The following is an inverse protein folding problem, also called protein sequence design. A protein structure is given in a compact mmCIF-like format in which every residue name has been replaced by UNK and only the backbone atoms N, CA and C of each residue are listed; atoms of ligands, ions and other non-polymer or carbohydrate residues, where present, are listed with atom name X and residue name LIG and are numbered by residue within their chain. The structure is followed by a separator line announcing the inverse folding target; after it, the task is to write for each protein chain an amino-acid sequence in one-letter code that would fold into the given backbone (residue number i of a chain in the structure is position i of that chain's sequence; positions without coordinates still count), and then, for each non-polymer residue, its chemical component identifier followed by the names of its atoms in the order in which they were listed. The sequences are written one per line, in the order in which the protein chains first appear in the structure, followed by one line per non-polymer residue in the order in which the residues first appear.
data_IF_746009751452
#
_entry.id   IF_746009751452
#
_cell.length_a   1.000
_cell.length_b   1.000
_cell.length_c   1.000
_cell.angle_alpha   90.00
_cell.angle_beta   90.00
_cell.angle_gamma   90.00
#
_symmetry.space_group_name_H-M   'P 1'
#
loop_
_entity.id
_entity.type
_entity.pdbx_description
1 polymer ?
#
# COMPACT_ATOMS: atom_id res chain seq x y z
N UNK A 1 -16.10 5.82 22.92
CA UNK A 1 -15.90 4.83 22.14
C UNK A 1 -16.84 4.89 20.74
N UNK A 2 -17.68 6.06 21.32
CA UNK A 2 -18.30 6.53 19.83
C UNK A 2 -18.14 8.01 19.38
N UNK A 3 -17.26 8.71 19.89
CA UNK A 3 -16.76 9.90 19.55
C UNK A 3 -15.11 10.13 18.69
N UNK A 4 -15.12 8.80 18.32
CA UNK A 4 -13.67 8.27 17.74
C UNK A 4 -14.14 7.72 16.35
N UNK A 5 -15.90 7.91 16.14
CA UNK A 5 -16.08 7.70 15.00
C UNK A 5 -16.14 8.57 13.50
N UNK A 6 -16.42 9.16 13.99
CA UNK A 6 -16.53 10.75 12.98
C UNK A 6 -15.64 10.44 11.94
N UNK A 7 -16.06 10.67 10.91
CA UNK A 7 -15.15 10.38 9.85
C UNK A 7 -14.30 8.86 9.43
N UNK A 8 -14.36 7.91 10.38
CA UNK A 8 -13.82 6.49 9.88
C UNK A 8 -15.18 5.53 9.27
N UNK A 9 -14.49 5.35 8.30
CA UNK A 9 -14.89 4.10 7.11
C UNK A 9 -15.46 3.03 7.98
N UNK A 10 -16.77 2.94 7.65
CA UNK A 10 -16.86 1.45 7.95
C UNK A 10 -17.65 0.71 6.66
N UNK A 11 -16.89 -0.40 6.62
CA UNK A 11 -17.24 -1.48 5.32
C UNK A 11 -18.84 -2.44 6.31
N UNK A 12 -19.83 -2.07 5.72
CA UNK A 12 -21.31 -2.72 5.97
C UNK A 12 -21.93 -3.91 5.19
N UNK A 13 -22.20 -4.90 5.92
CA UNK A 13 -22.65 -5.94 5.16
C UNK A 13 -24.38 -6.11 5.47
N UNK A 14 -25.42 -6.73 5.22
CA UNK A 14 -26.39 -6.78 5.16
C UNK A 14 -27.74 -7.23 4.70
N UNK A 15 -29.05 -7.34 4.91
CA UNK A 15 -29.84 -7.12 3.64
C UNK A 15 -30.54 -5.73 3.79
N UNK A 16 -31.30 -5.21 2.74
CA UNK A 16 -32.12 -4.21 2.39
C UNK A 16 -32.43 -3.07 3.74
N UNK A 17 -33.36 -3.83 4.32
CA UNK A 17 -34.23 -3.78 5.57
C UNK A 17 -33.37 -3.12 6.86
N UNK A 18 -32.29 -4.44 7.34
CA UNK A 18 -31.28 -4.12 8.06
C UNK A 18 -30.34 -2.42 7.93
N UNK A 19 -29.79 -2.82 6.84
CA UNK A 19 -29.06 -1.47 6.33
C UNK A 19 -29.92 -0.24 6.38
N UNK A 20 -31.27 -0.31 5.61
CA UNK A 20 -32.07 0.86 6.09
C UNK A 20 -32.40 1.58 7.19
N UNK A 21 -32.66 0.28 8.12
CA UNK A 21 -32.48 1.13 9.89
C UNK A 21 -31.09 1.68 10.40
N UNK A 22 -30.13 0.73 10.17
CA UNK A 22 -28.75 1.13 10.53
C UNK A 22 -28.29 2.77 9.91
N UNK A 23 -29.11 3.08 9.10
CA UNK A 23 -28.02 4.28 7.99
C UNK A 23 -28.10 5.66 9.16
N UNK A 24 -29.33 5.79 10.06
CA UNK A 24 -29.60 6.70 11.08
C UNK A 24 -28.23 6.71 11.81
N UNK A 25 -28.10 5.54 12.78
CA UNK A 25 -27.22 4.92 13.93
C UNK A 25 -25.80 5.78 13.16
N UNK A 26 -25.29 5.21 11.99
CA UNK A 26 -23.55 5.64 11.40
C UNK A 26 -23.92 6.99 11.35
N UNK A 27 -24.90 7.61 10.91
CA UNK A 27 -25.14 9.48 10.85
C UNK A 27 -24.57 10.31 11.88
N UNK A 28 -25.30 9.04 13.04
CA UNK A 28 -25.45 9.73 14.14
C UNK A 28 -24.02 9.94 15.35
N UNK A 29 -23.64 8.48 14.78
CA UNK A 29 -21.46 8.55 15.41
C UNK A 29 -20.83 9.56 14.27
N UNK A 30 -20.94 9.79 13.33
CA UNK A 30 -20.58 10.75 12.06
C UNK A 30 -19.00 9.92 11.50
N UNK A 31 -20.02 8.56 11.49
CA UNK A 31 -19.11 7.32 10.48
C UNK A 31 -19.93 7.29 8.85
N UNK A 32 -18.60 7.38 8.26
CA UNK A 32 -18.76 7.03 6.54
C UNK A 32 -18.86 5.79 6.80
N UNK A 33 -19.72 4.98 6.01
CA UNK A 33 -20.61 3.72 5.92
C UNK A 33 -19.83 3.42 4.18
N UNK A 34 -19.39 2.01 4.05
CA UNK A 34 -19.63 1.47 2.15
C UNK A 34 -20.38 0.17 2.40
N UNK A 35 -21.39 -0.15 1.93
CA UNK A 35 -22.09 -1.54 1.50
C UNK A 35 -21.34 -1.96 0.80
N UNK A 36 -20.80 -3.11 1.51
CA UNK A 36 -19.49 -4.33 0.85
C UNK A 36 -20.72 -5.59 0.41
N UNK A 37 -20.20 -6.36 -0.77
CA UNK A 37 -20.70 -7.66 -0.70
C UNK A 37 -20.45 -8.82 -0.03
N UNK A 38 -20.75 -9.50 1.30
CA UNK A 38 -20.85 -10.53 2.32
C UNK A 38 -20.02 -11.58 1.63
N UNK A 39 -19.94 -11.66 0.28
CA UNK A 39 -18.92 -13.15 0.00
C UNK A 39 -17.51 -12.39 -0.93
N UNK A 40 -17.58 -10.94 -0.49
CA UNK A 40 -16.22 -10.12 -0.86
C UNK A 40 -15.87 -9.93 0.59
N UNK A 41 -16.35 -10.27 1.60
CA UNK A 41 -15.44 -9.52 3.00
C UNK A 41 -14.42 -10.34 3.20
N UNK A 42 -14.05 -11.44 2.89
CA UNK A 42 -12.44 -11.57 3.46
C UNK A 42 -11.89 -10.79 2.73
N UNK A 43 -11.96 -10.77 1.15
CA UNK A 43 -11.05 -9.51 0.22
C UNK A 43 -11.19 -8.52 0.49
N UNK A 44 -12.28 -7.49 1.32
CA UNK A 44 -12.18 -6.38 1.83
C UNK A 44 -11.20 -6.37 3.06
N UNK A 45 -11.31 -7.39 4.17
CA UNK A 45 -10.11 -7.16 5.02
C UNK A 45 -8.88 -7.62 4.78
N UNK A 46 -8.43 -8.22 3.73
CA UNK A 46 -7.23 -8.49 3.49
C UNK A 46 -6.72 -7.40 2.57
N UNK A 47 -7.59 -6.35 1.72
CA UNK A 47 -7.00 -5.30 1.22
C UNK A 47 -6.88 -3.85 2.69
N UNK A 48 -7.34 -4.23 3.41
CA UNK A 48 -7.07 -3.03 4.94
C UNK A 48 -5.87 -3.77 5.27
N UNK A 49 -5.60 -4.87 5.61
CA UNK A 49 -4.22 -5.87 5.90
C UNK A 49 -3.37 -5.67 5.52
N UNK A 50 -3.10 -5.52 3.56
CA UNK A 50 -2.27 -4.96 2.48
C UNK A 50 -2.29 -3.24 2.67
N UNK A 51 -2.94 -2.44 3.08
CA UNK A 51 -2.95 -0.51 3.08
C UNK A 51 -1.91 -0.68 4.44
N UNK A 52 -2.20 -1.41 5.47
CA UNK A 52 -1.49 -1.18 6.81
C UNK A 52 -0.78 -2.18 7.55
N UNK A 53 -0.83 -3.60 7.65
CA UNK A 53 0.08 -4.74 8.26
C UNK A 53 1.36 -4.56 7.14
N UNK A 54 0.69 -4.84 6.01
CA UNK A 54 2.24 -5.16 5.36
C UNK A 54 2.74 -4.32 4.58
N UNK A 55 2.33 -3.01 4.92
CA UNK A 55 2.88 -1.88 4.64
C UNK A 55 4.01 -1.76 6.03
N UNK A 56 3.72 -1.73 7.03
CA UNK A 56 4.26 -2.17 8.35
C UNK A 56 5.96 -2.57 7.73
N UNK A 57 5.64 -4.50 7.44
CA UNK A 57 6.41 -5.34 7.15
C UNK A 57 7.43 -4.88 5.59
N UNK A 58 6.69 -4.24 5.16
CA UNK A 58 7.38 -3.95 3.76
C UNK A 58 8.78 -2.78 4.32
N UNK A 59 8.57 -1.95 5.23
CA UNK A 59 9.16 -0.77 5.77
C UNK A 59 10.05 -1.35 6.09
N UNK A 60 9.82 -2.41 7.23
CA UNK A 60 10.62 -3.06 7.98
C UNK A 60 12.45 -3.58 7.01
N UNK A 61 11.43 -4.35 5.99
CA UNK A 61 12.68 -5.40 5.27
C UNK A 61 13.70 -3.88 4.51
N UNK A 62 12.67 -2.75 4.04
CA UNK A 62 13.50 -1.45 3.17
C UNK A 62 14.78 -1.24 4.90
N UNK A 63 14.03 -0.76 5.83
CA UNK A 63 15.09 -0.84 6.75
C UNK A 63 16.24 -1.68 7.01
N UNK A 64 15.81 -3.06 6.98
CA UNK A 64 16.82 -4.11 6.99
C UNK A 64 17.24 -4.01 5.85
N UNK A 65 17.58 -3.76 5.40
CA UNK A 65 18.51 -3.53 3.61
C UNK A 65 19.21 -1.92 3.37
N UNK A 66 19.10 -0.77 4.45
CA UNK A 66 19.12 -0.21 4.11
C UNK A 66 20.58 -0.17 5.57
N UNK A 67 20.25 -1.36 6.51
CA UNK A 67 21.36 -1.44 7.82
C UNK A 67 22.52 -2.22 7.17
N UNK A 68 21.84 -3.14 6.07
CA UNK A 68 22.79 -4.21 5.74
C UNK A 68 23.91 -3.22 4.61
N UNK A 69 23.33 -2.02 4.44
CA UNK A 69 24.13 -0.91 3.35
C UNK A 69 25.18 -0.78 3.90
N UNK A 70 25.13 -0.71 5.39
CA UNK A 70 26.08 0.09 6.45
C UNK A 70 25.42 1.04 6.62
N UNK A 71 24.09 1.62 6.77
CA UNK A 71 23.25 2.28 8.02
C UNK A 71 22.89 2.51 9.06
N UNK A 72 23.54 3.44 9.75
CA UNK A 72 23.17 2.83 11.14
C UNK A 72 21.64 2.68 10.99
N UNK A 73 21.03 1.68 12.29
CA UNK A 73 19.82 1.33 12.63
C UNK A 73 18.70 2.60 12.40
N UNK A 74 19.33 3.55 13.59
CA UNK A 74 18.59 4.47 14.05
C UNK A 74 18.51 5.68 12.46
N UNK A 75 19.79 5.69 12.24
CA UNK A 75 19.66 6.56 10.85
C UNK A 75 19.10 6.22 9.60
N UNK A 76 18.46 5.20 9.50
CA UNK A 76 18.02 3.98 8.63
C UNK A 76 16.71 4.84 8.97
N UNK A 77 15.85 4.48 9.95
CA UNK A 77 14.72 5.13 9.69
C UNK A 77 14.07 6.50 9.79
N UNK A 78 15.46 7.86 9.71
CA UNK A 78 14.90 8.71 9.57
C UNK A 78 15.40 9.25 8.12
N UNK A 79 16.42 8.37 7.41
CA UNK A 79 16.96 8.33 6.05
C UNK A 79 15.31 8.23 5.09
N UNK A 80 14.68 7.06 5.53
CA UNK A 80 13.64 6.63 5.03
C UNK A 80 11.98 7.29 5.16
N UNK A 81 12.07 7.98 6.17
CA UNK A 81 10.64 8.70 6.86
C UNK A 81 10.25 9.79 5.81
N UNK A 82 11.33 11.01 4.81
CA UNK A 82 10.90 11.56 4.35
C UNK A 82 10.45 10.77 2.93
N UNK A 83 10.64 9.93 2.77
CA UNK A 83 10.56 9.09 1.15
C UNK A 83 9.27 8.68 1.76
N UNK A 84 8.90 7.58 2.53
CA UNK A 84 7.91 6.86 2.81
C UNK A 84 6.73 8.10 3.05
N UNK A 85 6.99 8.92 3.41
CA UNK A 85 5.49 10.50 3.77
C UNK A 85 4.94 10.91 2.47
N UNK A 86 6.66 11.30 1.37
CA UNK A 86 6.13 11.90 0.34
C UNK A 86 5.45 10.58 -0.96
N UNK A 87 5.44 9.57 -0.58
CA UNK A 87 5.14 8.43 -1.41
C UNK A 87 3.35 8.28 -1.29
N UNK A 88 3.22 8.35 0.65
CA UNK A 88 2.06 8.24 0.54
C UNK A 88 1.50 9.41 0.45
N UNK A 89 1.61 10.62 0.74
CA UNK A 89 0.88 11.67 0.02
C UNK A 89 0.53 12.14 -1.38
N UNK A 90 1.70 11.33 -1.89
CA UNK A 90 1.29 11.64 -3.26
C UNK A 90 0.21 10.76 -3.71
N UNK A 91 0.20 9.40 -3.16
CA UNK A 91 -0.65 8.21 -3.45
C UNK A 91 -1.87 8.64 -3.02
N UNK A 92 -2.05 8.95 -2.05
CA UNK A 92 -3.31 9.55 -1.53
C UNK A 92 -4.26 10.46 -2.49
N UNK A 93 -3.36 11.70 -2.92
CA UNK A 93 -3.65 13.05 -3.73
C UNK A 93 -3.96 12.42 -5.31
N UNK A 94 -3.00 12.15 -6.11
CA UNK A 94 -3.32 11.60 -7.30
C UNK A 94 -3.36 10.40 -7.39
N UNK A 95 -3.45 9.21 -6.25
CA UNK A 95 -3.69 7.89 -6.93
C UNK A 95 -2.64 7.38 -7.04
N UNK A 96 -2.69 5.58 -7.20
CA UNK A 96 -1.06 4.99 -7.16
C UNK A 96 -0.14 4.88 -8.71
N UNK A 97 -0.96 4.86 -9.67
CA UNK A 97 -0.46 4.82 -10.78
C UNK A 97 0.49 6.20 -11.36
N UNK A 98 -0.29 7.22 -10.95
CA UNK A 98 0.27 8.80 -10.95
C UNK A 98 1.56 8.86 -10.35
N UNK A 99 1.27 8.42 -8.87
CA UNK A 99 2.07 8.65 -7.79
C UNK A 99 3.59 7.87 -7.87
N UNK A 100 3.86 6.48 -9.10
CA UNK A 100 4.68 5.70 -9.13
C UNK A 100 5.84 6.73 -10.17
N UNK A 101 7.13 6.41 -9.66
CA UNK A 101 8.04 6.87 -10.01
C UNK A 101 9.13 6.00 -10.14
N UNK A 102 10.86 6.05 -10.20
CA UNK A 102 11.53 5.23 -9.97
C UNK A 102 12.00 4.32 -11.50
N UNK A 103 13.17 3.19 -11.25
CA UNK A 103 13.51 2.48 -12.38
C UNK A 103 12.70 1.97 -13.28
N UNK A 104 11.52 1.03 -12.70
CA UNK A 104 10.79 0.58 -13.23
C UNK A 104 9.41 0.95 -14.07
N UNK A 105 9.17 2.53 -13.57
CA UNK A 105 8.52 3.27 -14.14
C UNK A 105 8.57 3.89 -15.33
N UNK A 106 10.12 3.86 -15.36
CA UNK A 106 11.07 4.76 -16.78
C UNK A 106 11.16 3.23 -17.64
N UNK A 107 11.43 2.43 -17.31
CA UNK A 107 11.40 0.87 -18.08
C UNK A 107 13.60 1.15 -17.69
N UNK A 108 14.02 1.32 -17.09
CA UNK A 108 15.18 0.51 -16.45
C UNK A 108 15.57 -0.82 -16.13
N UNK A 109 15.08 -1.32 -16.66
CA UNK A 109 15.20 -2.67 -16.43
C UNK A 109 16.79 -3.14 -15.86
N UNK A 110 17.85 -2.60 -16.71
CA UNK A 110 19.20 -2.83 -15.95
C UNK A 110 19.09 -2.57 -14.52
N UNK A 111 19.00 -1.06 -14.07
CA UNK A 111 19.36 -0.99 -12.88
C UNK A 111 18.24 -2.16 -11.86
N UNK A 112 16.79 -2.33 -12.14
CA UNK A 112 16.47 -3.50 -11.39
C UNK A 112 17.06 -4.16 -11.54
N UNK A 113 17.87 -5.08 -12.31
CA UNK A 113 18.32 -5.94 -12.20
C UNK A 113 19.36 -6.49 -11.40
N UNK A 114 20.55 -5.07 -11.59
CA UNK A 114 21.36 -4.95 -10.69
C UNK A 114 20.99 -5.07 -9.20
N UNK A 115 19.77 -4.44 -8.43
CA UNK A 115 19.23 -4.32 -7.43
C UNK A 115 18.49 -5.72 -6.54
N UNK A 116 17.88 -6.03 -7.73
CA UNK A 116 17.25 -7.59 -7.87
C UNK A 116 18.39 -8.72 -7.51
N UNK A 117 19.48 -8.57 -8.20
CA UNK A 117 21.03 -9.36 -7.88
C UNK A 117 21.70 -8.71 -6.13
N UNK A 118 21.19 -8.18 -5.92
CA UNK A 118 22.07 -7.27 -4.73
C UNK A 118 21.26 -7.82 -3.29
N UNK A 119 19.50 -7.45 -3.83
CA UNK A 119 18.66 -8.23 -2.76
C UNK A 119 18.89 -9.93 -2.55
N UNK A 120 19.11 -10.26 -3.56
CA UNK A 120 19.37 -11.75 -3.49
C UNK A 120 20.66 -12.46 -3.31
N UNK A 121 21.47 -11.63 -3.40
CA UNK A 121 22.96 -11.98 -2.68
C UNK A 121 22.82 -11.66 -1.08
N UNK A 122 21.69 -10.65 -0.46
CA UNK A 122 21.78 -10.65 0.85
C UNK A 122 20.94 -11.55 1.34
N UNK A 123 19.68 -11.63 1.12
CA UNK A 123 18.58 -12.57 1.71
C UNK A 123 17.78 -13.14 0.31
N UNK A 124 17.68 -14.38 0.02
CA UNK A 124 16.92 -15.44 -0.93
C UNK A 124 15.58 -14.87 -0.98
N UNK A 125 14.63 -14.91 0.08
CA UNK A 125 13.71 -14.53 0.47
C UNK A 125 13.10 -12.96 -0.16
N UNK A 126 13.85 -12.24 0.72
CA UNK A 126 13.66 -10.90 0.09
C UNK A 126 13.47 -10.71 -0.99
N UNK A 127 15.10 -11.25 -1.67
CA UNK A 127 14.89 -10.99 -3.08
C UNK A 127 13.75 -11.93 -4.01
N UNK A 128 12.96 -13.32 -3.52
CA UNK A 128 12.04 -13.16 -4.22
C UNK A 128 11.06 -12.39 -4.01
N UNK A 129 10.92 -11.62 -3.24
CA UNK A 129 9.39 -10.55 -2.67
C UNK A 129 10.33 -9.71 -3.53
N UNK A 130 10.94 -9.12 -3.37
CA UNK A 130 11.68 -7.99 -4.58
C UNK A 130 11.68 -8.30 -6.25
N UNK A 131 11.68 -9.19 -6.46
CA UNK A 131 10.93 -9.28 -7.95
C UNK A 131 9.94 -9.61 -8.20
N UNK A 132 8.55 -10.06 -7.30
CA UNK A 132 7.27 -9.77 -7.43
C UNK A 132 6.94 -9.17 -7.33
N UNK A 133 7.67 -7.65 -6.54
CA UNK A 133 6.99 -6.42 -6.53
C UNK A 133 7.43 -5.49 -7.72
N UNK A 134 8.61 -5.95 -8.34
CA UNK A 134 9.40 -5.01 -9.19
C UNK A 134 7.97 -5.56 -10.61
N UNK A 135 7.59 -6.68 -11.12
CA UNK A 135 6.82 -7.10 -11.75
C UNK A 135 5.03 -6.73 -11.31
N UNK A 136 4.78 -6.58 -10.20
CA UNK A 136 3.26 -5.83 -9.37
C UNK A 136 3.28 -4.32 -10.33
N UNK A 137 4.31 -3.67 -10.30
CA UNK A 137 5.00 -2.69 -10.14
C UNK A 137 4.77 -2.19 -11.39
N UNK A 138 5.49 -3.44 -12.46
CA UNK A 138 5.86 -3.29 -13.96
C UNK A 138 3.96 -2.94 -14.65
N UNK A 139 3.43 -3.79 -14.15
CA UNK A 139 1.92 -4.14 -14.08
C UNK A 139 1.56 -2.93 -14.01
N UNK A 140 1.84 -1.81 -12.98
CA UNK A 140 1.11 -0.92 -12.34
C UNK A 140 1.72 0.18 -13.22
N UNK A 141 3.00 0.42 -13.69
CA UNK A 141 3.32 1.27 -14.36
C UNK A 141 2.87 1.53 -16.10
N UNK A 142 2.55 -0.08 -16.08
CA UNK A 142 1.67 -0.14 -17.61
C UNK A 142 0.54 0.41 -17.83
N UNK A 143 -0.42 0.00 -16.62
CA UNK A 143 -1.76 0.21 -16.88
C UNK A 143 -1.72 1.13 -16.51
N UNK A 144 -1.02 2.42 -16.04
CA UNK A 144 -1.05 3.70 -15.53
C UNK A 144 -0.92 5.24 -16.83
N UNK A 145 -0.36 4.07 -18.20
CA UNK A 145 0.43 4.89 -18.95
C UNK A 145 -0.80 5.31 -19.82
N UNK A 146 -0.71 6.76 -20.38
CA UNK A 146 -2.01 7.32 -21.35
C UNK A 146 -2.43 6.48 -22.38
N UNK A 147 -3.17 5.86 -22.67
CA UNK A 147 -3.23 5.60 -24.29
C UNK A 147 -3.09 6.57 -25.41
N UNK A 148 -2.37 6.46 -26.06
CA UNK A 148 -1.60 7.25 -27.30
C UNK A 148 -3.19 6.98 -28.06
N UNK A 149 -3.89 8.25 -28.26
CA UNK A 149 -5.23 7.95 -29.34
C UNK A 149 -4.42 8.39 -30.43
#
# INVERSE_FOLDING_TARGET
VVEHFAGTYCGVEGNAPALAKMRQAFADIGAEWVVIDGAAKVLYHAAAVMASNYLVTLLDVAQQAYVKAGVADDVALKLMAPLVRETLENVLRIGPGKALTGPVARGDLKTVELQSKAVHAWDARDGAMYDLMADLTASLAARSRPKVS
#
